data_IF_765947541148
#
_entry.id   IF_765947541148
#
_cell.length_a   1.000
_cell.length_b   1.000
_cell.length_c   1.000
_cell.angle_alpha   90.00
_cell.angle_beta   90.00
_cell.angle_gamma   90.00
#
_symmetry.space_group_name_H-M   'P 1'
#
loop_
_entity.id
_entity.type
_entity.pdbx_description
1 polymer ?
#
# COMPACT_ATOMS: atom_id res chain seq x y z
N UNK A 1 -5.93 -19.32 8.52
CA UNK A 1 -4.86 -18.97 8.61
C UNK A 1 -3.75 -18.90 9.93
N UNK A 2 -2.64 -18.66 9.28
CA UNK A 2 -1.43 -19.09 10.32
C UNK A 2 -1.11 -18.31 11.64
N UNK A 3 -0.62 -19.62 12.60
CA UNK A 3 -0.53 -18.95 14.33
C UNK A 3 0.13 -19.75 14.68
N UNK A 4 1.30 -20.77 14.45
CA UNK A 4 2.33 -21.23 15.04
C UNK A 4 3.79 -20.64 14.07
N UNK A 5 4.64 -20.90 15.28
CA UNK A 5 6.15 -20.70 14.41
C UNK A 5 6.45 -21.39 13.07
N UNK A 6 6.30 -23.15 13.24
CA UNK A 6 6.75 -24.13 11.96
C UNK A 6 5.80 -23.62 10.87
N UNK A 7 4.41 -23.53 11.19
CA UNK A 7 3.15 -22.86 10.06
C UNK A 7 4.16 -21.51 9.44
N UNK A 8 4.52 -20.88 10.49
CA UNK A 8 4.87 -18.88 9.85
C UNK A 8 6.27 -19.36 8.90
N UNK A 9 6.76 -20.22 9.52
CA UNK A 9 8.46 -20.57 8.84
C UNK A 9 8.07 -21.21 7.54
N UNK A 10 7.28 -22.01 7.28
CA UNK A 10 6.62 -22.47 6.17
C UNK A 10 6.02 -21.53 5.40
N UNK A 11 5.35 -20.73 5.67
CA UNK A 11 4.61 -19.41 4.96
C UNK A 11 6.14 -18.57 4.33
N UNK A 12 6.78 -18.40 5.35
CA UNK A 12 8.11 -17.57 4.86
C UNK A 12 8.84 -18.06 3.89
N UNK A 13 9.09 -19.24 4.23
CA UNK A 13 9.94 -20.01 3.01
C UNK A 13 9.02 -20.23 1.92
N UNK A 14 7.78 -20.02 1.93
CA UNK A 14 7.47 -20.24 0.21
C UNK A 14 7.94 -18.63 -0.49
N UNK A 15 7.33 -18.19 0.11
CA UNK A 15 7.30 -16.49 -0.05
C UNK A 15 9.04 -16.46 -0.48
N UNK A 16 9.33 -16.65 0.15
CA UNK A 16 11.18 -16.38 -0.53
C UNK A 16 11.57 -17.31 -1.43
N UNK A 17 10.70 -18.89 -1.68
CA UNK A 17 11.32 -19.43 -3.07
C UNK A 17 10.55 -19.08 -4.09
N UNK A 18 9.39 -17.88 -4.25
CA UNK A 18 8.64 -17.48 -4.90
C UNK A 18 9.29 -16.07 -5.68
N UNK A 19 10.28 -15.70 -4.90
CA UNK A 19 10.54 -14.36 -5.03
C UNK A 19 9.61 -13.15 -4.92
N UNK A 20 8.80 -13.50 -3.78
CA UNK A 20 8.05 -12.09 -3.51
C UNK A 20 8.27 -11.36 -2.53
N UNK A 21 7.81 -9.96 -2.58
CA UNK A 21 8.38 -9.44 -1.21
C UNK A 21 6.68 -8.84 -1.08
N UNK A 22 6.60 -8.13 0.75
CA UNK A 22 5.82 -7.81 1.21
C UNK A 22 6.02 -6.39 1.07
N UNK A 23 4.90 -5.61 0.41
CA UNK A 23 4.49 -4.52 -0.01
C UNK A 23 3.43 -3.32 1.01
N UNK A 24 4.00 -2.41 1.45
CA UNK A 24 3.51 -1.23 1.88
C UNK A 24 3.41 -0.32 1.51
N UNK A 25 2.40 0.14 1.41
CA UNK A 25 2.04 1.87 0.86
C UNK A 25 1.66 2.76 1.69
N UNK A 26 2.04 3.94 1.87
CA UNK A 26 1.79 4.79 2.95
C UNK A 26 1.77 6.60 2.52
N UNK A 27 1.16 6.97 3.22
CA UNK A 27 1.68 8.45 2.70
C UNK A 27 2.71 9.30 3.51
N UNK A 28 3.02 10.33 3.49
CA UNK A 28 4.20 11.05 4.30
C UNK A 28 4.09 11.66 5.43
N UNK A 29 3.29 11.79 6.08
CA UNK A 29 2.59 11.86 7.43
C UNK A 29 2.46 10.44 8.26
N UNK A 30 2.55 9.28 7.42
CA UNK A 30 1.85 7.79 8.05
C UNK A 30 4.31 7.69 7.91
N UNK A 31 4.51 7.75 6.69
CA UNK A 31 5.92 7.66 6.93
C UNK A 31 7.19 8.26 8.21
N UNK A 32 6.86 9.26 7.84
CA UNK A 32 7.39 9.71 9.59
C UNK A 32 6.95 8.96 10.98
N UNK A 33 5.77 8.75 11.03
CA UNK A 33 5.20 8.23 12.28
C UNK A 33 6.12 6.98 12.45
N UNK A 34 6.05 6.15 11.15
CA UNK A 34 7.17 4.86 11.03
C UNK A 34 8.58 4.72 11.28
N UNK A 35 9.09 5.91 10.71
CA UNK A 35 10.46 5.86 11.33
C UNK A 35 10.11 6.59 12.66
N UNK A 36 9.27 7.31 13.55
CA UNK A 36 9.83 7.24 14.70
C UNK A 36 9.51 6.29 15.89
N UNK A 37 8.18 5.24 15.48
CA UNK A 37 7.89 3.74 15.60
C UNK A 37 9.18 2.90 15.25
N UNK A 38 10.57 3.25 14.57
CA UNK A 38 11.47 2.23 14.24
C UNK A 38 10.52 0.63 13.36
N UNK A 39 9.77 1.36 12.29
CA UNK A 39 9.09 0.33 11.28
C UNK A 39 7.64 0.57 11.18
N UNK A 40 6.83 -0.79 10.34
CA UNK A 40 5.91 -0.03 10.20
C UNK A 40 4.91 -0.93 11.02
N UNK A 41 4.16 0.01 11.54
CA UNK A 41 3.41 0.13 12.93
C UNK A 41 1.86 -0.63 12.97
N UNK A 42 1.28 -1.03 13.78
CA UNK A 42 -0.25 -1.07 13.38
C UNK A 42 -0.82 0.46 13.98
N UNK A 43 -1.96 0.15 12.73
CA UNK A 43 -2.92 1.49 13.07
C UNK A 43 -3.56 1.65 14.87
N UNK A 44 -3.51 0.62 15.76
CA UNK A 44 -3.72 0.56 16.90
C UNK A 44 -2.43 1.02 17.89
N UNK A 45 -1.57 0.68 17.35
CA UNK A 45 -0.11 0.92 18.20
C UNK A 45 0.16 2.45 17.83
N UNK A 46 -0.24 3.34 17.05
CA UNK A 46 -0.28 4.36 16.23
C UNK A 46 -0.69 5.46 17.28
N UNK A 47 -2.43 4.75 17.07
CA UNK A 47 -2.94 5.62 17.87
C UNK A 47 -2.55 5.49 19.62
N UNK A 48 -2.51 4.48 20.17
CA UNK A 48 -2.13 4.64 21.48
C UNK A 48 -0.69 5.31 21.93
N UNK A 49 0.10 5.67 21.32
CA UNK A 49 1.32 6.55 21.12
C UNK A 49 1.04 7.75 20.61
N UNK A 50 -0.33 8.34 20.59
CA UNK A 50 -0.30 9.42 20.43
C UNK A 50 0.24 9.99 19.22
N UNK A 51 0.90 9.22 18.08
CA UNK A 51 1.00 9.66 16.75
C UNK A 51 0.01 10.01 15.76
N UNK A 52 0.08 11.16 15.23
CA UNK A 52 -0.23 11.66 14.01
C UNK A 52 -0.13 10.44 12.79
N UNK A 53 -1.22 10.55 11.90
CA UNK A 53 -0.66 9.57 10.87
C UNK A 53 -2.30 9.75 10.00
N UNK A 54 -1.95 9.54 8.57
CA UNK A 54 -3.15 9.56 7.66
C UNK A 54 -4.75 8.41 8.19
N UNK A 55 -5.46 9.23 8.80
CA UNK A 55 -7.44 8.91 8.72
C UNK A 55 -7.57 8.24 7.53
N UNK A 56 -8.17 7.01 7.18
CA UNK A 56 -8.58 6.25 6.05
C UNK A 56 -9.88 5.69 6.37
N UNK A 57 -11.03 6.40 5.32
CA UNK A 57 -12.31 6.14 5.53
C UNK A 57 -12.77 4.49 6.20
N UNK A 58 -11.46 3.36 5.86
CA UNK A 58 -11.37 2.01 6.41
C UNK A 58 -11.26 1.64 7.65
N UNK A 59 -10.74 2.67 8.31
CA UNK A 59 -10.74 2.45 9.60
C UNK A 59 -11.74 2.10 10.65
N UNK A 60 -12.80 2.44 10.43
CA UNK A 60 -13.66 2.63 11.00
C UNK A 60 -14.48 1.31 10.84
N UNK A 61 -13.86 0.52 9.89
CA UNK A 61 -14.22 -1.05 9.23
C UNK A 61 -13.46 -1.91 9.78
N UNK A 62 -12.01 -1.84 10.15
CA UNK A 62 -10.91 -2.06 10.57
C UNK A 62 -11.12 -2.07 11.98
N UNK A 63 -11.74 -1.67 12.60
CA UNK A 63 -12.13 -1.31 13.84
C UNK A 63 -12.97 -2.38 14.28
N UNK A 64 -14.12 -2.07 13.47
CA UNK A 64 -15.11 -3.37 13.63
C UNK A 64 -15.01 -4.98 13.11
N UNK A 65 -14.25 -5.07 12.25
CA UNK A 65 -13.73 -6.10 11.98
C UNK A 65 -12.53 -6.64 12.71
N UNK A 66 -12.25 -6.01 13.74
CA UNK A 66 -11.40 -6.62 14.57
C UNK A 66 -9.43 -6.46 14.07
N UNK A 67 -9.02 -5.93 13.26
CA UNK A 67 -8.31 -5.87 12.20
C UNK A 67 -7.82 -4.93 12.81
N UNK A 68 -7.63 -3.52 14.13
CA UNK A 68 -7.16 -2.39 13.95
C UNK A 68 -5.61 -2.65 14.72
N UNK A 69 -5.43 -3.38 15.56
CA UNK A 69 -4.08 -3.80 15.72
C UNK A 69 -3.12 -4.58 14.89
N UNK A 70 -3.80 -4.57 14.02
CA UNK A 70 -2.94 -5.57 12.49
C UNK A 70 -2.03 -4.74 11.64
N UNK A 71 -1.20 -5.04 11.09
CA UNK A 71 -0.48 -5.06 10.01
C UNK A 71 -0.27 -4.88 8.61
N UNK A 72 -0.59 -4.34 7.51
CA UNK A 72 -1.29 -4.95 6.39
C UNK A 72 0.11 -4.85 5.27
N UNK A 73 0.02 -5.57 4.61
CA UNK A 73 0.97 -5.73 3.51
C UNK A 73 -0.11 -6.25 1.80
N UNK A 74 0.97 -6.06 0.94
CA UNK A 74 0.34 -6.86 0.07
C UNK A 74 1.56 -7.57 -0.51
N UNK A 75 1.11 -8.76 -1.88
CA UNK A 75 1.98 -9.51 -2.55
C UNK A 75 2.54 -8.52 -3.77
N UNK A 76 2.28 -7.24 -3.82
CA UNK A 76 2.49 -7.04 -5.25
C UNK A 76 2.14 -5.37 -5.27
N UNK A 77 3.38 -4.59 -6.13
CA UNK A 77 3.23 -3.16 -5.86
C UNK A 77 1.63 -2.26 -6.80
N UNK A 78 1.12 -2.29 -6.24
CA UNK A 78 -0.58 -1.55 -6.88
C UNK A 78 -0.43 -0.56 -7.66
N UNK A 79 0.62 0.33 -7.03
CA UNK A 79 0.89 1.74 -7.88
C UNK A 79 1.52 1.54 -9.56
N UNK A 80 2.02 0.21 -9.69
CA UNK A 80 2.85 -0.05 -10.79
C UNK A 80 1.69 -0.36 -11.82
N UNK A 81 0.56 -0.78 -11.89
CA UNK A 81 -0.44 -1.26 -12.89
C UNK A 81 -0.72 0.79 -13.52
N UNK A 82 -0.70 1.65 -12.67
CA UNK A 82 -0.81 3.11 -12.77
C UNK A 82 0.32 3.76 -13.72
N UNK A 83 1.24 3.22 -13.07
CA UNK A 83 2.20 3.82 -13.90
C UNK A 83 2.77 3.23 -15.04
N UNK A 84 2.99 1.79 -15.27
CA UNK A 84 3.13 1.32 -16.46
C UNK A 84 2.08 1.61 -17.38
N UNK A 85 0.97 2.67 -17.18
CA UNK A 85 0.08 2.92 -18.04
C UNK A 85 -1.24 2.11 -18.45
N UNK A 86 -1.46 0.99 -17.20
CA UNK A 86 -2.61 0.22 -17.40
C UNK A 86 -3.98 1.26 -16.91
N UNK A 87 -5.08 1.44 -17.47
CA UNK A 87 -6.48 1.79 -17.40
C UNK A 87 -6.52 1.67 -16.03
N UNK A 88 -5.89 2.41 -15.01
CA UNK A 88 -5.94 1.87 -13.48
C UNK A 88 -5.91 3.16 -12.52
N UNK A 89 -5.92 3.47 -11.40
CA UNK A 89 -5.46 4.69 -10.66
C UNK A 89 -4.37 4.44 -9.39
N UNK A 90 -3.99 4.90 -9.11
CA UNK A 90 -2.63 5.53 -8.24
C UNK A 90 -3.06 4.30 -7.03
N UNK A 91 -1.91 4.23 -6.47
CA UNK A 91 -2.40 3.31 -4.99
C UNK A 91 -3.15 4.37 -3.99
N UNK A 92 -4.10 4.04 -3.57
CA UNK A 92 -4.90 5.14 -2.83
C UNK A 92 -4.33 5.22 -1.58
N UNK A 93 -2.91 4.15 -1.33
CA UNK A 93 -2.53 4.00 0.20
C UNK A 93 -1.41 4.90 0.80
N UNK A 94 -0.91 5.83 -0.72
CA UNK A 94 -0.27 6.76 -0.41
C UNK A 94 0.78 6.38 -1.71
N UNK A 95 1.99 7.74 -1.73
CA UNK A 95 3.40 7.44 -2.73
C UNK A 95 4.28 7.08 -2.22
N UNK A 96 4.07 6.81 -0.94
CA UNK A 96 5.79 5.81 -0.65
C UNK A 96 5.44 4.74 -0.20
N UNK A 97 5.89 3.90 -1.22
CA UNK A 97 5.91 2.19 -0.84
C UNK A 97 7.29 1.58 -0.48
N UNK A 98 6.89 0.96 0.90
CA UNK A 98 8.35 0.35 1.44
C UNK A 98 7.80 -0.95 1.10
N UNK A 99 9.14 -2.07 0.93
CA UNK A 99 9.19 -2.87 0.12
C UNK A 99 9.78 -3.90 1.45
N UNK A 100 9.58 -4.85 1.76
CA UNK A 100 10.19 -5.87 3.36
C UNK A 100 10.28 -7.29 2.44
N UNK A 101 11.17 -7.45 3.09
CA UNK A 101 11.50 -8.93 3.63
C UNK A 101 10.77 -10.04 4.29
N UNK A 102 10.19 -10.58 3.94
CA UNK A 102 9.22 -11.58 4.88
C UNK A 102 9.93 -12.32 6.45
N UNK A 103 11.06 -12.25 6.54
CA UNK A 103 11.64 -12.02 7.90
C UNK A 103 11.39 -11.38 8.91
N UNK A 104 11.04 -9.98 8.22
CA UNK A 104 9.93 -9.23 9.31
C UNK A 104 8.74 -9.90 10.19
N UNK A 105 8.04 -10.92 9.49
CA UNK A 105 6.86 -11.17 9.76
C UNK A 105 7.25 -12.46 10.83
N UNK A 106 8.57 -12.55 11.39
CA UNK A 106 8.70 -14.33 11.81
C UNK A 106 8.47 -13.51 13.25
N UNK A 107 7.90 -14.39 14.06
CA UNK A 107 7.58 -14.36 15.34
C UNK A 107 6.24 -13.16 15.61
N UNK A 108 5.17 -13.73 14.57
CA UNK A 108 4.02 -12.98 14.64
C UNK A 108 3.04 -13.70 15.29
N UNK A 109 2.56 -13.53 16.15
CA UNK A 109 1.12 -14.33 16.72
C UNK A 109 -0.21 -14.80 16.07
N UNK A 110 -0.06 -14.30 14.90
CA UNK A 110 -0.93 -14.58 13.92
C UNK A 110 -0.86 -14.21 11.85
N UNK A 111 -0.63 -14.86 11.38
CA UNK A 111 -0.93 -14.16 9.77
C UNK A 111 -1.91 -14.74 9.21
N UNK A 112 -2.70 -13.88 8.57
CA UNK A 112 -3.98 -13.99 7.52
C UNK A 112 -3.97 -13.30 6.14
N UNK A 113 -4.15 -14.59 4.89
CA UNK A 113 -4.09 -13.74 3.77
C UNK A 113 -5.42 -14.11 3.35
N UNK A 114 -6.17 -12.74 3.05
CA UNK A 114 -7.27 -13.00 2.27
C UNK A 114 -7.61 -12.69 0.54
N UNK A 115 -8.19 -12.75 0.02
CA UNK A 115 -8.21 -12.71 -1.49
C UNK A 115 -9.42 -11.61 -1.14
N UNK A 116 -10.34 -11.06 -0.07
CA UNK A 116 -10.73 -9.59 0.18
C UNK A 116 -10.22 -8.72 1.19
N UNK A 117 -10.49 -8.01 0.96
CA UNK A 117 -10.09 -6.35 0.93
C UNK A 117 -10.45 -6.76 2.99
N UNK A 118 -9.39 -6.30 3.94
CA UNK A 118 -9.50 -6.53 5.00
C UNK A 118 -10.82 -5.14 6.00
N UNK A 119 -11.05 -4.10 5.28
CA UNK A 119 -11.76 -3.27 5.02
C UNK A 119 -13.38 -3.06 4.50
N UNK A 120 -13.41 -4.24 3.82
CA UNK A 120 -14.55 -4.51 3.03
C UNK A 120 -15.61 -5.04 4.32
N UNK A 121 -17.00 -4.43 4.52
CA UNK A 121 -17.92 -4.70 5.35
C UNK A 121 -18.73 -6.29 5.14
N UNK A 122 -18.49 -6.67 6.63
CA UNK A 122 -18.73 -8.61 6.98
C UNK A 122 -17.58 -8.81 6.66
N UNK A 123 -16.52 -8.51 6.82
CA UNK A 123 -15.08 -8.64 6.41
C UNK A 123 -14.74 -10.16 7.01
N UNK A 124 -14.44 -11.64 7.54
CA UNK A 124 -14.16 -11.98 8.33
C UNK A 124 -12.89 -12.68 7.95
N UNK A 125 -11.67 -12.14 8.94
CA UNK A 125 -10.57 -12.53 8.80
C UNK A 125 -10.51 -14.44 8.90
N UNK A 126 -11.06 -14.12 10.10
CA UNK A 126 -11.01 -15.83 10.16
C UNK A 126 -10.99 -17.15 9.24
N UNK A 127 -12.37 -16.62 9.15
CA UNK A 127 -13.45 -17.73 7.90
C UNK A 127 -12.61 -17.71 6.55
N UNK A 128 -12.40 -16.05 6.34
CA UNK A 128 -12.05 -15.70 4.76
C UNK A 128 -10.52 -16.11 4.40
N UNK A 129 -9.50 -16.14 5.66
CA UNK A 129 -8.04 -16.65 5.32
C UNK A 129 -8.05 -18.12 4.64
N UNK A 130 -6.82 -17.98 3.70
CA UNK A 130 -6.33 -19.33 3.09
C UNK A 130 -5.36 -19.71 4.78
N UNK A 131 -5.76 -21.24 4.91
CA UNK A 131 -5.65 -22.08 5.87
C UNK A 131 -4.20 -23.11 5.50
N UNK A 132 -3.62 -23.28 4.28
CA UNK A 132 -2.86 -24.43 4.26
C UNK A 132 -1.36 -23.62 3.29
N UNK A 133 -0.36 -24.29 2.97
CA UNK A 133 0.86 -23.82 2.00
C UNK A 133 0.22 -23.69 0.70
N UNK A 134 -0.99 -24.93 0.68
CA UNK A 134 -1.17 -25.29 -0.39
C UNK A 134 -2.16 -24.64 -1.03
N UNK A 135 -2.38 -23.54 -0.29
CA UNK A 135 -3.88 -22.87 -0.92
C UNK A 135 -2.93 -21.83 -0.94
N UNK A 136 -2.21 -20.92 -0.26
CA UNK A 136 -1.46 -19.62 -0.39
C UNK A 136 -0.56 -20.26 -1.89
N UNK A 137 -0.63 -21.36 -2.02
CA UNK A 137 0.38 -21.58 -3.19
C UNK A 137 -0.67 -21.65 -4.61
N UNK A 138 -1.83 -21.44 -4.34
CA UNK A 138 -2.53 -21.77 -5.47
C UNK A 138 -3.08 -20.12 -5.87
N UNK A 139 -2.40 -19.24 -5.11
CA UNK A 139 -2.31 -17.58 -5.35
C UNK A 139 -1.38 -17.50 -6.78
N UNK A 140 -0.47 -18.19 -6.77
CA UNK A 140 0.87 -17.43 -7.95
C UNK A 140 0.77 -18.55 -9.16
N UNK A 141 0.60 -17.55 -10.17
CA UNK A 141 -0.28 -18.01 -11.71
C UNK A 141 0.81 -19.68 -12.05
N UNK A 142 2.26 -19.23 -12.13
CA UNK A 142 3.08 -20.07 -12.47
C UNK A 142 3.23 -21.27 -11.41
N UNK A 143 4.02 -22.45 -11.36
CA UNK A 143 4.86 -23.34 -11.07
C UNK A 143 6.10 -22.64 -10.14
N UNK A 144 6.35 -22.85 -8.73
CA UNK A 144 7.71 -22.74 -8.19
C UNK A 144 8.64 -22.67 -9.31
N UNK A 145 8.62 -23.58 -9.87
CA UNK A 145 10.18 -24.31 -10.78
C UNK A 145 10.16 -23.38 -11.58
N UNK A 146 9.23 -22.42 -12.32
CA UNK A 146 9.29 -21.41 -13.56
C UNK A 146 10.31 -20.09 -13.20
N UNK A 147 11.80 -20.33 -13.70
CA UNK A 147 12.38 -19.25 -13.30
C UNK A 147 12.04 -18.15 -13.94
N UNK A 148 12.03 -16.90 -13.21
CA UNK A 148 11.72 -15.40 -13.54
C UNK A 148 10.19 -15.21 -13.58
N UNK A 149 9.22 -16.11 -13.48
CA UNK A 149 8.04 -16.14 -13.77
C UNK A 149 7.16 -17.04 -11.79
N UNK A 150 7.82 -17.36 -11.54
CA UNK A 150 7.05 -17.94 -10.33
C UNK A 150 6.69 -16.87 -9.16
N UNK A 151 6.84 -15.65 -9.53
CA UNK A 151 6.47 -14.65 -8.40
C UNK A 151 4.71 -14.01 -8.79
N UNK A 152 4.42 -14.52 -10.36
CA UNK A 152 3.02 -13.57 -10.66
C UNK A 152 2.43 -14.15 -10.28
N UNK A 153 1.14 -13.39 -9.46
CA UNK A 153 -0.11 -13.65 -8.98
C UNK A 153 -1.41 -13.78 -9.60
N UNK A 154 -1.78 -14.69 -9.86
CA UNK A 154 -2.95 -14.53 -10.72
C UNK A 154 -4.26 -13.55 -10.39
N UNK A 155 -4.95 -13.01 -12.00
CA UNK A 155 -5.49 -11.97 -11.97
C UNK A 155 -6.79 -12.17 -10.98
N UNK A 156 -7.50 -11.16 -10.22
CA UNK A 156 -8.84 -11.28 -9.81
C UNK A 156 -9.57 -12.94 -10.55
N UNK A 157 -9.89 -12.62 -11.77
CA UNK A 157 -10.63 -13.77 -12.46
C UNK A 157 -10.16 -14.88 -12.01
N UNK A 158 -8.71 -15.08 -12.39
CA UNK A 158 -8.10 -16.31 -12.21
C UNK A 158 -7.99 -16.90 -10.72
N UNK A 159 -8.33 -16.22 -9.77
CA UNK A 159 -8.61 -16.60 -8.71
C UNK A 159 -9.87 -16.70 -8.37
N UNK A 160 -10.81 -16.52 -8.79
CA UNK A 160 -11.99 -16.95 -8.05
C UNK A 160 -12.19 -18.15 -9.10
N UNK A 161 -11.75 -18.25 -10.32
CA UNK A 161 -12.02 -20.05 -10.54
C UNK A 161 -11.23 -20.90 -10.00
N UNK A 162 -9.56 -20.20 -9.41
CA UNK A 162 -9.08 -21.13 -9.13
C UNK A 162 -9.49 -21.66 -7.68
N UNK A 163 -10.06 -20.64 -6.93
CA UNK A 163 -10.74 -21.20 -5.51
C UNK A 163 -12.44 -21.50 -5.30
N UNK A 164 -12.57 -21.94 -6.59
CA UNK A 164 -14.31 -21.98 -6.46
C UNK A 164 -14.63 -22.80 -6.13
N UNK A 165 -14.21 -24.17 -5.52
CA UNK A 165 -14.32 -25.09 -4.99
C UNK A 165 -13.99 -24.81 -3.05
N UNK A 166 -13.67 -23.28 -2.97
CA UNK A 166 -13.96 -23.24 -1.88
C UNK A 166 -14.89 -22.30 -1.59
N UNK A 167 -16.23 -22.79 -0.97
CA UNK A 167 -17.14 -21.69 -0.24
C UNK A 167 -16.88 -21.07 0.52
N UNK A 168 -16.37 -20.65 1.27
CA UNK A 168 -15.66 -19.76 2.43
C UNK A 168 -14.51 -18.69 1.91
N UNK A 169 -13.98 -19.14 1.09
CA UNK A 169 -13.23 -18.04 0.21
C UNK A 169 -13.85 -17.01 -0.73
N UNK A 170 -13.88 -15.61 -0.63
CA UNK A 170 -14.93 -14.67 -1.06
C UNK A 170 -13.26 -14.19 -1.92
N UNK A 171 -13.70 -14.19 -3.04
CA UNK A 171 -12.41 -13.57 -3.84
C UNK A 171 -13.06 -12.32 -4.72
N UNK A 172 -12.62 -11.54 -4.09
CA UNK A 172 -12.84 -9.81 -4.57
C UNK A 172 -12.03 -8.44 -4.64
N UNK A 173 -10.45 -8.83 -4.75
CA UNK A 173 -9.02 -7.96 -5.04
C UNK A 173 -7.87 -9.17 -4.98
N UNK A 174 -7.12 -8.52 -5.23
CA UNK A 174 -5.73 -8.71 -4.99
C UNK A 174 -5.40 -9.23 -3.68
N UNK A 175 -4.46 -10.54 -3.44
CA UNK A 175 -4.28 -10.91 -1.98
C UNK A 175 -3.59 -10.09 -1.21
N UNK A 176 -4.06 -9.95 -0.13
CA UNK A 176 -3.90 -9.11 1.25
C UNK A 176 -3.53 -9.86 2.22
N UNK A 177 -2.26 -9.63 3.17
CA UNK A 177 -1.90 -10.02 4.43
C UNK A 177 -2.22 -9.02 5.33
N UNK A 178 -2.45 -10.02 6.37
CA UNK A 178 -2.67 -8.92 7.54
C UNK A 178 -1.76 -9.83 8.85
N UNK A 179 -1.27 -8.90 9.39
CA UNK A 179 -0.59 -9.54 10.04
C UNK A 179 -0.58 -9.18 11.54
N UNK A 180 -0.65 -10.31 12.64
CA UNK A 180 -0.44 -9.43 14.48
C UNK A 180 0.58 -9.79 14.98
N UNK A 181 1.66 -8.70 15.34
CA UNK A 181 3.16 -8.91 15.80
C UNK A 181 2.64 -8.73 17.72
N UNK A 182 3.58 -9.06 18.41
CA UNK A 182 3.45 -8.87 19.64
C UNK A 182 3.56 -7.55 20.17
N UNK A 183 4.73 -6.97 19.19
CA UNK A 183 5.36 -5.20 19.37
C UNK A 183 4.28 -4.25 18.19
N UNK A 184 3.20 -4.95 17.57
CA UNK A 184 2.48 -4.78 17.08
C UNK A 184 3.49 -3.62 15.56
N UNK A 185 5.03 -4.16 15.53
CA UNK A 185 5.46 -3.51 14.40
C UNK A 185 6.50 -4.24 13.39
N UNK A 186 6.29 -4.19 12.14
CA UNK A 186 7.25 -4.89 11.68
C UNK A 186 8.44 -3.76 11.00
N UNK A 187 9.76 -4.07 12.02
CA UNK A 187 11.41 -3.36 12.02
C UNK A 187 11.91 -3.13 10.99
N UNK A 188 12.47 -1.68 10.77
CA UNK A 188 13.10 -0.95 9.59
C UNK A 188 13.84 -1.40 9.13
N UNK A 189 15.19 -2.57 9.80
CA UNK A 189 15.78 -3.68 9.28
C UNK A 189 15.30 -4.34 8.62
N UNK A 190 14.20 -4.72 8.18
CA UNK A 190 13.61 -5.68 6.66
C UNK A 190 13.04 -4.57 5.72
N UNK A 191 13.21 -3.88 5.96
CA UNK A 191 13.18 -2.56 4.39
C UNK A 191 14.07 -2.79 3.92
N UNK A 192 13.71 -3.55 2.40
CA UNK A 192 14.80 -3.67 1.28
C UNK A 192 14.73 -2.66 0.35
N UNK A 193 13.77 -2.07 -0.32
CA UNK A 193 13.37 -0.72 -0.87
C UNK A 193 12.17 0.10 -0.75
N UNK A 194 12.44 1.57 -0.64
CA UNK A 194 11.19 2.60 -0.37
C UNK A 194 11.58 3.33 -2.01
N UNK A 195 10.15 2.99 -2.21
CA UNK A 195 10.02 3.86 -3.57
C UNK A 195 9.16 4.71 -3.53
N UNK A 196 9.33 5.96 -3.90
CA UNK A 196 8.92 7.17 -4.06
C UNK A 196 8.41 7.70 -5.53
N UNK A 197 6.81 8.06 -5.01
CA UNK A 197 6.43 8.26 -6.27
C UNK A 197 6.86 9.93 -6.73
N UNK A 198 7.10 10.55 -8.00
CA UNK A 198 7.16 11.67 -8.74
C UNK A 198 6.59 12.75 -8.27
N UNK A 199 6.50 13.30 -6.78
CA UNK A 199 5.89 14.34 -6.48
C UNK A 199 6.36 15.34 -6.47
N UNK A 200 5.96 17.02 -6.88
CA UNK A 200 6.79 18.05 -6.95
C UNK A 200 5.61 19.34 -6.40
N UNK A 201 5.53 19.55 -5.09
CA UNK A 201 4.41 20.61 -5.18
C UNK A 201 4.89 21.53 -4.67
N UNK A 202 4.95 23.32 -5.44
CA UNK A 202 5.41 24.31 -5.25
C UNK A 202 7.06 23.98 -5.20
N UNK A 203 7.58 23.43 -5.56
CA UNK A 203 9.70 23.30 -5.79
C UNK A 203 9.98 22.05 -4.96
N UNK A 204 8.79 22.09 -4.19
CA UNK A 204 9.38 20.77 -2.68
C UNK A 204 9.34 19.29 -3.74
N UNK A 205 10.37 18.54 -3.66
CA UNK A 205 10.18 17.56 -3.65
C UNK A 205 10.48 16.19 -2.90
N UNK A 206 9.19 15.49 -2.93
CA UNK A 206 9.25 14.41 -2.60
C UNK A 206 9.77 13.44 -1.91
N UNK A 207 10.77 13.00 -2.98
CA UNK A 207 12.09 12.02 -3.02
C UNK A 207 13.11 12.73 -1.82
N UNK A 208 13.45 14.32 -2.05
CA UNK A 208 14.31 14.73 -1.52
C UNK A 208 13.61 15.06 -0.19
N UNK A 209 12.18 15.29 0.77
CA UNK A 209 11.72 15.00 1.94
C UNK A 209 11.59 13.77 2.30
N UNK A 210 11.77 13.05 1.80
CA UNK A 210 11.78 11.19 2.45
C UNK A 210 13.22 11.56 2.40
N UNK A 211 14.46 11.45 1.25
CA UNK A 211 15.47 10.92 1.86
C UNK A 211 15.70 12.12 3.25
N UNK A 212 15.75 13.57 3.18
CA UNK A 212 16.20 14.36 4.34
C UNK A 212 15.69 13.66 6.06
N UNK A 213 14.54 12.85 6.10
CA UNK A 213 13.47 12.36 7.03
C UNK A 213 14.43 10.87 7.07
N UNK A 214 14.39 9.86 5.84
CA UNK A 214 15.23 8.88 6.40
C UNK A 214 16.72 8.96 6.96
N UNK A 215 17.33 9.74 6.64
CA UNK A 215 18.81 9.88 7.25
C UNK A 215 18.66 10.53 8.22
N UNK A 216 18.08 10.91 9.17
CA UNK A 216 18.16 11.22 10.15
C UNK A 216 17.43 9.78 11.02
N UNK A 217 17.22 8.83 10.60
CA UNK A 217 17.09 7.83 11.17
C UNK A 217 18.35 6.58 10.85
N UNK A 218 19.03 7.00 10.04
CA UNK A 218 20.61 6.12 9.72
C UNK A 218 20.23 5.33 8.41
N UNK A 219 18.66 5.39 7.97
CA UNK A 219 18.69 4.61 6.77
C UNK A 219 19.13 5.15 5.29
N UNK A 220 20.20 4.42 4.96
CA UNK A 220 20.74 4.24 3.84
C UNK A 220 20.24 4.50 2.87
N UNK A 221 20.23 5.73 2.17
CA UNK A 221 19.97 6.34 0.70
C UNK A 221 19.86 5.16 -0.45
N UNK A 222 20.54 4.57 -0.29
CA UNK A 222 20.58 3.55 -1.76
C UNK A 222 19.96 2.50 -1.85
N UNK A 223 18.73 2.42 -0.62
CA UNK A 223 17.48 1.90 -0.32
C UNK A 223 15.97 2.97 -0.94
N UNK A 224 16.37 4.26 -0.72
CA UNK A 224 15.34 4.70 -1.26
C UNK A 224 15.39 5.27 -3.14
N UNK A 225 14.40 4.81 -3.49
CA UNK A 225 14.37 4.71 -5.18
C UNK A 225 13.56 6.17 -5.70
N UNK A 226 13.28 6.69 -6.55
CA UNK A 226 12.43 7.50 -7.09
C UNK A 226 11.50 6.35 -7.83
N UNK A 227 10.08 6.76 -8.10
CA UNK A 227 9.96 5.84 -9.09
C UNK A 227 10.21 5.57 -10.85
N UNK A 228 10.69 4.74 -11.40
CA UNK A 228 11.20 4.85 -12.70
C UNK A 228 9.84 4.86 -13.66
N UNK A 229 8.98 4.42 -13.64
CA UNK A 229 8.30 4.36 -14.35
C UNK A 229 7.07 5.57 -14.23
N UNK A 230 7.26 6.18 -14.84
CA UNK A 230 5.53 7.83 -14.55
C UNK A 230 4.64 7.73 -15.55
N UNK A 231 3.14 7.21 -15.44
CA UNK A 231 2.19 7.75 -16.51
C UNK A 231 2.68 9.59 -16.79
N UNK A 232 1.89 9.15 -17.57
CA UNK A 232 2.05 10.67 -18.64
C UNK A 232 1.34 11.98 -17.84
N UNK A 233 0.06 11.40 -17.45
CA UNK A 233 -1.23 12.01 -16.34
C UNK A 233 -0.37 12.26 -15.09
N UNK A 234 0.34 11.65 -14.43
CA UNK A 234 0.77 11.85 -13.01
C UNK A 234 0.73 13.33 -12.47
N UNK A 235 1.81 14.06 -13.10
CA UNK A 235 2.38 14.93 -12.63
C UNK A 235 0.69 15.88 -12.40
N UNK A 236 0.11 16.13 -13.91
CA UNK A 236 -0.59 16.70 -13.87
C UNK A 236 -2.20 17.04 -12.64
N UNK A 237 -2.50 15.31 -12.73
CA UNK A 237 -3.68 15.13 -11.46
C UNK A 237 -2.76 15.10 -10.57
N UNK A 238 -1.78 14.86 -9.69
CA UNK A 238 -1.01 15.61 -8.43
C UNK A 238 -1.09 16.75 -8.13
N UNK A 239 -1.10 17.96 -9.34
CA UNK A 239 -1.45 19.11 -9.78
C UNK A 239 -3.00 19.45 -9.49
N UNK A 240 -3.83 18.89 -9.95
CA UNK A 240 -5.09 18.66 -9.84
C UNK A 240 -5.93 18.45 -8.37
N UNK A 241 -5.22 17.47 -7.78
CA UNK A 241 -5.56 17.68 -6.56
C UNK A 241 -5.33 18.82 -5.71
N UNK A 242 -3.75 19.27 -5.62
CA UNK A 242 -3.27 20.33 -4.98
C UNK A 242 -4.45 21.42 -4.86
N UNK A 243 -5.03 21.60 -6.46
CA UNK A 243 -6.13 22.42 -6.68
C UNK A 243 -7.36 22.43 -6.15
N UNK A 244 -7.77 20.94 -5.57
CA UNK A 244 -8.83 20.39 -5.19
C UNK A 244 -9.59 19.85 -5.85
N UNK A 245 -9.13 18.92 -6.38
CA UNK A 245 -9.83 17.39 -7.03
C UNK A 245 -9.88 17.11 -6.40
N UNK A 246 -11.22 16.44 -6.02
CA UNK A 246 -11.64 15.12 -5.19
C UNK A 246 -12.47 13.71 -5.93
N UNK A 247 -12.73 13.87 -7.01
CA UNK A 247 -13.49 12.94 -8.00
C UNK A 247 -13.36 13.27 -9.30
N UNK A 248 -13.46 12.11 -9.89
CA UNK A 248 -13.54 11.95 -11.49
C UNK A 248 -14.21 13.30 -12.24
N UNK A 249 -15.72 13.28 -11.81
CA UNK A 249 -16.52 14.34 -12.20
C UNK A 249 -15.83 15.94 -12.23
N UNK A 250 -14.86 16.13 -11.57
CA UNK A 250 -14.35 17.53 -11.58
C UNK A 250 -12.92 17.31 -12.45
N UNK A 251 -12.46 16.51 -12.76
CA UNK A 251 -11.57 16.38 -13.64
C UNK A 251 -12.39 16.70 -14.82
N UNK A 252 -13.49 15.83 -15.26
CA UNK A 252 -14.43 15.72 -16.39
C UNK A 252 -15.02 17.09 -16.51
N UNK A 253 -14.98 17.75 -15.73
CA UNK A 253 -16.33 19.48 -15.60
C UNK A 253 -15.27 20.39 -15.73
N UNK A 254 -13.96 19.94 -15.26
CA UNK A 254 -12.39 21.14 -15.14
C UNK A 254 -12.35 21.68 -16.29
N UNK A 255 -11.28 22.38 -16.33
CA UNK A 255 -10.85 23.10 -17.38
C UNK A 255 -8.74 22.60 -17.31
N UNK A 256 -9.18 20.97 -17.53
CA UNK A 256 -7.82 20.40 -17.41
C UNK A 256 -7.66 19.64 -19.05
N UNK A 257 -6.31 19.25 -19.15
CA UNK A 257 -5.85 18.80 -20.16
C UNK A 257 -6.64 17.33 -20.80
N UNK A 258 -6.67 17.42 -22.05
CA UNK A 258 -7.86 16.43 -22.79
C UNK A 258 -7.33 15.31 -22.18
N UNK A 259 -6.07 14.61 -22.64
CA UNK A 259 -5.79 13.32 -22.02
C UNK A 259 -5.84 13.05 -20.46
N UNK A 260 -6.06 14.21 -19.48
CA UNK A 260 -6.16 13.39 -18.16
C UNK A 260 -7.85 13.42 -18.16
N UNK A 261 -8.51 14.04 -19.13
CA UNK A 261 -9.98 13.73 -18.98
C UNK A 261 -10.88 12.46 -19.34
N UNK A 262 -9.68 12.15 -20.64
CA UNK A 262 -10.14 10.80 -21.45
C UNK A 262 -9.65 9.67 -20.04
N UNK A 263 -8.62 10.05 -19.61
CA UNK A 263 -7.83 9.23 -18.42
C UNK A 263 -9.12 8.97 -17.18
N UNK A 264 -9.98 10.01 -17.04
CA UNK A 264 -10.90 10.12 -16.06
C UNK A 264 -12.09 9.30 -16.35
N UNK A 265 -12.66 9.29 -17.80
CA UNK A 265 -13.68 8.54 -18.40
C UNK A 265 -13.54 6.79 -18.32
N UNK A 266 -12.32 6.60 -18.35
CA UNK A 266 -11.63 5.11 -18.65
C UNK A 266 -11.68 4.44 -17.22
N UNK A 267 -11.20 5.39 -16.31
CA UNK A 267 -11.76 5.23 -14.89
C UNK A 267 -12.48 5.14 -14.49
N UNK A 268 -13.34 5.86 -14.97
CA UNK A 268 -15.34 5.82 -14.74
C UNK A 268 -15.75 4.41 -15.28
N UNK A 269 -15.31 4.17 -16.75
CA UNK A 269 -15.99 2.91 -17.23
C UNK A 269 -15.32 1.61 -16.44
N UNK A 270 -14.56 1.77 -15.62
CA UNK A 270 -13.49 0.65 -15.26
C UNK A 270 -14.10 0.63 -13.61
N UNK A 271 -15.48 1.46 -13.09
CA UNK A 271 -15.83 2.00 -11.75
C UNK A 271 -14.65 1.84 -10.70
N UNK A 272 -13.87 2.39 -11.12
CA UNK A 272 -12.70 2.27 -10.44
C UNK A 272 -12.18 4.10 -9.68
N UNK A 273 -13.70 4.85 -9.94
CA UNK A 273 -14.10 6.09 -9.20
C UNK A 273 -13.92 6.55 -7.17
N UNK A 274 -14.47 5.30 -6.94
CA UNK A 274 -13.76 5.00 -5.11
C UNK A 274 -12.49 5.25 -5.37
N UNK A 275 -12.24 4.03 -5.48
CA UNK A 275 -10.31 4.44 -5.54
C UNK A 275 -9.77 5.60 -6.06
N UNK A 276 -10.33 5.83 -6.77
CA UNK A 276 -9.86 7.62 -7.20
C UNK A 276 -10.08 9.23 -5.96
N UNK A 277 -11.20 8.65 -5.50
CA UNK A 277 -11.85 9.60 -4.35
C UNK A 277 -11.04 9.60 -3.33
N UNK A 278 -10.44 7.91 -2.69
CA UNK A 278 -9.45 7.73 -1.57
C UNK A 278 -8.55 8.40 -1.96
N UNK A 279 -7.72 8.02 -2.82
CA UNK A 279 -6.65 8.41 -3.47
C UNK A 279 -6.31 9.60 -3.19
N UNK A 280 -7.17 10.36 -4.06
CA UNK A 280 -6.99 11.93 -3.48
C UNK A 280 -7.28 12.94 -2.54
N UNK A 281 -8.01 12.27 -1.72
CA UNK A 281 -8.73 12.16 -0.43
C UNK A 281 -7.16 12.84 0.63
N UNK A 282 -6.78 11.32 0.29
CA UNK A 282 -5.75 10.49 1.82
C UNK A 282 -4.19 11.08 0.97
N UNK A 283 -3.99 11.11 -0.52
CA UNK A 283 -2.68 11.93 -0.84
C UNK A 283 -2.59 13.42 -0.39
N UNK A 284 -4.14 14.24 -0.26
CA UNK A 284 -3.66 15.86 0.10
C UNK A 284 -3.64 15.75 1.87
N UNK A 285 -4.11 14.54 2.41
CA UNK A 285 -4.41 15.29 3.62
C UNK A 285 -3.28 14.51 4.42
N UNK A 286 -2.77 13.60 3.53
CA UNK A 286 -1.31 12.32 4.34
C UNK A 286 -0.18 13.00 3.61
N UNK A 287 0.17 13.27 2.43
CA UNK A 287 1.25 14.09 1.87
C UNK A 287 1.35 15.46 1.44
N UNK A 288 0.25 16.34 0.78
CA UNK A 288 0.42 17.50 0.12
C UNK A 288 0.44 18.68 1.00
N UNK A 289 -0.77 18.12 1.89
CA UNK A 289 -0.38 19.16 3.25
C UNK A 289 0.42 19.38 3.85
N UNK A 290 1.21 17.80 4.31
CA UNK A 290 1.96 17.78 5.19
C UNK A 290 4.04 18.48 4.23
N UNK A 291 3.61 18.16 3.11
CA UNK A 291 4.55 19.07 2.33
C UNK A 291 4.79 20.77 2.03
N UNK A 292 3.57 21.17 2.36
CA UNK A 292 2.96 22.76 2.64
C UNK A 292 3.46 23.54 3.66
N UNK A 293 3.21 22.40 4.58
CA UNK A 293 3.60 22.72 5.84
C UNK A 293 5.03 22.61 5.98
N UNK A 294 5.45 21.89 5.71
CA UNK A 294 7.10 21.95 5.81
C UNK A 294 7.58 23.37 5.44
N UNK A 295 7.28 23.55 4.01
CA UNK A 295 7.81 25.25 3.45
C UNK A 295 7.30 26.31 4.39
N UNK A 296 6.28 26.26 4.66
CA UNK A 296 5.87 27.35 5.82
C UNK A 296 6.86 27.48 7.25
N UNK A 297 7.36 26.44 7.46
CA UNK A 297 8.16 26.31 9.01
C UNK A 297 9.50 26.99 7.72
N UNK A 298 10.30 26.25 7.15
CA UNK A 298 11.79 26.80 6.46
C UNK A 298 11.75 28.03 6.01
N UNK A 299 10.41 28.66 5.09
CA UNK A 299 10.02 30.91 5.33
C UNK A 299 10.55 31.15 7.05
N UNK A 300 9.76 30.36 7.84
CA UNK A 300 9.76 31.17 8.81
C UNK A 300 10.85 31.68 9.54
N UNK A 301 11.81 30.62 9.41
CA UNK A 301 13.35 30.00 9.85
C UNK A 301 14.27 31.42 9.04
N UNK A 302 13.99 31.36 8.19
CA UNK A 302 15.02 32.68 7.22
C UNK A 302 14.23 34.31 7.30
N UNK A 303 13.47 34.76 8.33
CA UNK A 303 13.10 36.04 8.26
C UNK A 303 13.59 35.94 10.16
#
# INVERSE_FOLDING_TARGET
MFKENNSISELIKLFKNRNVSLYHACQLKDFKTYLNLNGVPSRSLMETKNYDFTRFETDKFDQQNGNWDKIFGNLSDFSNFFHSGSNSVPNPYGPILIKMNFDGIMNSKDIAICLRSAGASGFDRKNESLCSIEEVNRIFKFPKSTVGKNFFIRSKEELKENFSDKKNIIVEGSPEISITKYNQIIELNYFIEIIVDPINIEGLNLLEIVQEIASSYEINNEIIKIRNKVNNNYTELIKSINYGVKSLDDIEKGNYLEELKKWAKVVRNNRLGYMFERFSEYLYAGTIEEMTSLKKINLSKSV
#
